data_IF_283208783819
#
_entry.id   IF_283208783819
#
_cell.length_a   1.000
_cell.length_b   1.000
_cell.length_c   1.000
_cell.angle_alpha   90.00
_cell.angle_beta   90.00
_cell.angle_gamma   90.00
#
_symmetry.space_group_name_H-M   'P 1'
#
loop_
_entity.id
_entity.type
_entity.pdbx_description
1 polymer ?
#
# COMPACT_ATOMS: atom_id res chain seq x y z
N UNK A 1 40.18 2.36 14.02
CA UNK A 1 39.24 1.67 13.16
C UNK A 1 37.90 2.49 12.48
N UNK A 2 37.54 2.73 11.12
CA UNK A 2 35.76 2.10 11.04
C UNK A 2 35.34 1.81 11.37
N UNK A 3 33.89 1.83 11.71
CA UNK A 3 32.94 0.82 11.94
C UNK A 3 32.69 0.03 10.68
N UNK A 4 32.40 -1.31 10.26
CA UNK A 4 32.09 -1.63 9.24
C UNK A 4 30.81 -1.50 8.69
N UNK A 5 30.34 -1.51 6.92
CA UNK A 5 29.58 -1.45 6.56
C UNK A 5 28.10 -2.28 6.57
N UNK A 6 27.23 -1.96 7.03
CA UNK A 6 25.98 -2.80 6.90
C UNK A 6 24.72 -2.47 6.28
N UNK A 7 24.25 -3.67 5.72
CA UNK A 7 23.37 -3.70 4.90
C UNK A 7 21.60 -3.57 5.43
N UNK A 8 20.98 -3.12 5.56
CA UNK A 8 19.68 -2.95 6.13
C UNK A 8 18.26 -2.95 5.62
N UNK A 9 18.06 -4.00 5.11
CA UNK A 9 16.43 -3.86 4.60
C UNK A 9 15.39 -3.52 5.42
N UNK A 10 14.53 -2.22 5.48
CA UNK A 10 13.66 -1.43 5.79
C UNK A 10 12.42 -1.87 5.22
N UNK A 11 11.35 -2.88 6.14
CA UNK A 11 9.86 -2.99 5.15
C UNK A 11 8.56 -1.50 5.78
N UNK A 12 8.83 -0.89 5.02
CA UNK A 12 8.11 0.49 5.31
C UNK A 12 6.82 0.45 4.53
N UNK A 13 5.52 0.58 5.52
CA UNK A 13 4.35 0.49 4.80
C UNK A 13 4.05 1.84 3.98
N UNK A 14 3.60 2.14 3.03
CA UNK A 14 3.21 2.61 1.76
C UNK A 14 1.78 2.91 1.50
N UNK A 15 1.14 4.07 2.36
CA UNK A 15 -0.24 4.21 1.87
C UNK A 15 -0.52 4.60 0.40
N UNK A 16 -0.96 3.50 -0.51
CA UNK A 16 -1.46 4.24 -1.60
C UNK A 16 -3.16 4.46 -2.08
N UNK A 17 -3.76 5.43 -2.16
CA UNK A 17 -4.84 5.98 -2.28
C UNK A 17 -5.17 5.71 -3.77
N UNK A 18 -6.12 4.95 -4.09
CA UNK A 18 -6.73 4.49 -5.70
C UNK A 18 -8.17 4.70 -5.86
N UNK A 19 -8.76 5.51 -6.37
CA UNK A 19 -10.09 5.72 -7.09
C UNK A 19 -10.29 4.64 -7.88
N UNK A 20 -11.30 3.72 -7.61
CA UNK A 20 -11.63 2.90 -7.95
C UNK A 20 -13.47 2.93 -8.15
N UNK A 21 -14.19 2.50 -8.97
CA UNK A 21 -16.04 1.82 -9.06
C UNK A 21 -15.90 0.43 -8.82
N UNK A 22 -16.63 0.39 -8.32
CA UNK A 22 -17.30 -1.06 -7.81
C UNK A 22 -18.64 -1.34 -6.98
N UNK A 23 -19.19 -2.10 -7.44
CA UNK A 23 -20.52 -2.04 -6.54
C UNK A 23 -20.63 -2.25 -5.34
N UNK A 24 -19.37 -2.63 -4.24
CA UNK A 24 -18.87 -2.96 -3.31
C UNK A 24 -17.51 -2.89 -2.59
N UNK A 25 -17.67 -2.87 -1.40
CA UNK A 25 -16.14 -2.58 -1.20
C UNK A 25 -15.19 -3.83 -0.90
N UNK A 26 -15.78 -5.60 -1.43
CA UNK A 26 -15.21 -6.24 -1.40
C UNK A 26 -14.35 -5.96 -2.80
N UNK A 27 -15.49 -5.91 -4.13
CA UNK A 27 -15.48 -5.65 -5.40
C UNK A 27 -14.46 -4.27 -5.77
N UNK A 28 -14.32 -3.60 -4.08
CA UNK A 28 -13.67 -2.45 -4.82
C UNK A 28 -11.96 -2.60 -4.17
N UNK A 29 -11.91 -3.47 -3.42
CA UNK A 29 -10.84 -3.92 -2.96
C UNK A 29 -9.67 -5.04 -4.00
N UNK A 30 -10.75 -5.92 -4.80
CA UNK A 30 -10.38 -6.66 -5.87
C UNK A 30 -9.67 -5.40 -6.97
N UNK A 31 -10.72 -4.61 -7.52
CA UNK A 31 -10.40 -3.58 -8.44
C UNK A 31 -9.18 -2.65 -8.06
N UNK A 32 -8.84 -2.66 -7.03
CA UNK A 32 -7.85 -1.62 -6.63
C UNK A 32 -6.62 -2.76 -6.79
N UNK A 33 -6.26 -3.81 -6.58
CA UNK A 33 -5.58 -4.89 -6.38
C UNK A 33 -5.10 -4.84 -7.65
N UNK A 34 -6.37 -5.28 -8.94
CA UNK A 34 -5.48 -5.12 -10.38
C UNK A 34 -5.59 -4.08 -10.86
N UNK A 35 -5.28 -2.50 -10.65
CA UNK A 35 -5.01 -1.10 -10.81
C UNK A 35 -3.39 -1.28 -10.37
N UNK A 36 -3.01 -1.58 -9.32
CA UNK A 36 -1.74 -1.45 -8.46
C UNK A 36 -0.62 -2.68 -8.96
N UNK A 37 -0.86 -4.00 -9.16
CA UNK A 37 -0.48 -5.26 -9.52
C UNK A 37 -0.73 -5.57 -10.80
N UNK A 38 -1.09 -5.22 -11.68
CA UNK A 38 -1.67 -6.30 -13.37
C UNK A 38 -0.42 -6.18 -14.01
N UNK A 39 0.11 -4.48 -13.70
CA UNK A 39 1.13 -4.01 -14.67
C UNK A 39 2.73 -3.86 -14.02
N UNK A 40 2.90 -4.70 -13.17
CA UNK A 40 4.20 -4.28 -12.15
C UNK A 40 3.15 -3.05 -11.23
N UNK A 41 4.22 -2.38 -10.26
CA UNK A 41 3.32 -2.01 -9.30
C UNK A 41 3.35 -0.28 -9.63
N UNK A 42 1.88 -0.58 -9.64
CA UNK A 42 0.97 0.71 -10.32
C UNK A 42 2.02 2.44 -9.59
N UNK A 43 2.51 2.55 -9.19
CA UNK A 43 3.49 3.64 -8.42
C UNK A 43 4.92 3.25 -8.19
N UNK A 44 5.89 4.68 -8.72
CA UNK A 44 7.12 4.43 -8.54
C UNK A 44 7.37 5.29 -7.03
N UNK A 45 8.63 4.29 -7.01
CA UNK A 45 9.34 4.58 -5.74
C UNK A 45 10.53 5.02 -5.91
N UNK A 46 10.79 6.35 -5.50
CA UNK A 46 12.26 7.13 -6.12
C UNK A 46 12.90 7.53 -4.63
N UNK A 47 13.91 6.51 -4.72
CA UNK A 47 15.31 6.59 -3.72
C UNK A 47 15.49 7.93 -3.79
N UNK A 48 15.64 8.84 -2.81
CA UNK A 48 15.99 10.38 -2.76
C UNK A 48 16.76 10.79 -1.75
N UNK A 49 17.73 9.73 -0.63
CA UNK A 49 18.29 9.74 0.16
C UNK A 49 19.56 9.43 -0.15
N UNK A 50 20.84 10.04 0.41
CA UNK A 50 22.42 9.67 -0.01
C UNK A 50 22.43 8.16 0.57
N UNK A 51 21.62 7.91 1.37
CA UNK A 51 22.24 6.21 2.29
C UNK A 51 20.98 4.81 1.66
N UNK A 52 20.29 5.22 0.52
CA UNK A 52 18.86 4.08 -0.22
C UNK A 52 19.57 4.05 -0.85
N UNK A 53 19.87 2.46 -0.91
CA UNK A 53 20.50 1.90 -2.79
C UNK A 53 19.37 1.64 -3.48
N UNK A 54 18.12 1.29 -3.02
CA UNK A 54 16.67 1.25 -3.83
C UNK A 54 15.87 1.54 -3.00
N UNK A 55 14.62 1.23 -3.78
CA UNK A 55 13.11 0.95 -3.27
C UNK A 55 12.35 0.56 -3.62
N UNK A 56 11.84 -0.90 -3.42
CA UNK A 56 10.99 -1.34 -4.28
C UNK A 56 9.69 -1.66 -3.47
N UNK A 57 8.42 -2.39 -4.32
CA UNK A 57 7.29 -2.51 -2.96
C UNK A 57 7.75 -3.93 -2.76
N UNK A 58 7.46 -4.50 -1.45
CA UNK A 58 7.93 -5.79 -0.82
C UNK A 58 7.32 -6.93 -0.89
N UNK A 59 6.32 -6.79 -2.47
CA UNK A 59 5.57 -8.09 -2.69
C UNK A 59 4.51 -8.42 -1.42
N UNK A 60 4.18 -7.20 -0.46
CA UNK A 60 3.34 -7.99 0.18
C UNK A 60 2.44 -6.80 0.72
N UNK A 61 0.97 -7.38 0.73
CA UNK A 61 -0.40 -6.93 1.57
C UNK A 61 -0.70 -6.73 2.83
N UNK A 62 -0.41 -5.86 3.68
CA UNK A 62 -1.12 -6.10 5.13
C UNK A 62 -2.27 -5.87 5.20
N UNK A 63 -2.68 -5.15 4.72
CA UNK A 63 -3.98 -5.31 4.87
C UNK A 63 -4.72 -3.30 4.19
N UNK A 64 -6.32 -3.12 3.92
CA UNK A 64 -6.87 -2.51 3.58
C UNK A 64 -7.90 -1.08 4.19
N UNK A 65 -7.84 -0.04 3.97
CA UNK A 65 -8.45 0.84 4.00
C UNK A 65 -9.39 1.62 3.47
N UNK A 66 -10.89 1.38 3.59
CA UNK A 66 -11.84 1.51 2.30
C UNK A 66 -12.80 2.71 3.02
N UNK A 67 -12.66 4.13 1.64
CA UNK A 67 -13.67 5.01 2.17
C UNK A 67 -14.43 4.89 1.68
N UNK A 68 -15.68 5.65 1.71
CA UNK A 68 -16.93 5.92 1.05
C UNK A 68 -16.49 7.06 0.07
N UNK A 69 -17.38 6.94 -1.11
CA UNK A 69 -17.39 8.33 -1.69
C UNK A 69 -18.12 9.29 -1.53
N UNK A 70 -17.13 10.47 -0.77
CA UNK A 70 -17.53 11.99 -0.01
C UNK A 70 -16.79 11.90 0.73
N UNK A 71 -16.67 10.60 1.94
CA UNK A 71 -16.12 10.79 3.26
C UNK A 71 -14.82 11.30 3.24
N UNK A 72 -14.85 12.79 2.84
CA UNK A 72 -13.77 13.62 2.97
C UNK A 72 -12.92 13.00 4.48
N UNK A 73 -13.43 13.94 5.56
CA UNK A 73 -12.49 13.10 6.77
C UNK A 73 -12.50 11.60 7.28
N UNK A 74 -13.10 10.83 6.63
CA UNK A 74 -12.82 9.09 6.89
C UNK A 74 -13.28 8.69 7.77
N UNK A 75 -14.76 9.19 8.12
CA UNK A 75 -15.94 8.80 9.16
C UNK A 75 -16.11 7.66 9.08
N UNK A 76 -16.30 7.29 7.84
CA UNK A 76 -16.98 5.94 6.96
C UNK A 76 -15.92 5.06 7.15
N UNK A 77 -15.04 4.75 7.53
CA UNK A 77 -13.79 4.62 6.52
C UNK A 77 -13.70 3.60 7.16
N UNK A 78 -13.50 1.80 6.55
CA UNK A 78 -13.54 0.81 7.01
C UNK A 78 -12.29 -0.41 6.83
N UNK A 79 -11.55 -1.00 7.81
CA UNK A 79 -9.97 -1.54 7.80
C UNK A 79 -10.70 -2.94 7.52
N UNK A 80 -9.79 -3.48 7.06
CA UNK A 80 -9.51 -4.97 6.31
C UNK A 80 -8.14 -5.56 6.64
N UNK A 81 -7.89 -6.66 6.71
CA UNK A 81 -6.79 -7.23 6.78
C UNK A 81 -6.51 -7.71 5.77
N UNK A 82 -5.18 -8.68 5.29
CA UNK A 82 -4.89 -8.80 3.57
C UNK A 82 -5.40 -9.90 3.33
N UNK A 83 -6.45 -10.74 3.86
CA UNK A 83 -7.49 -12.06 3.25
C UNK A 83 -8.76 -10.83 3.07
N UNK A 84 -8.95 -9.84 3.48
CA UNK A 84 -10.26 -8.91 2.91
C UNK A 84 -11.15 -9.13 4.28
N UNK A 85 -10.74 -9.53 5.59
CA UNK A 85 -11.53 -9.63 6.71
C UNK A 85 -11.40 -8.40 7.17
N UNK A 86 -12.51 -7.93 8.16
CA UNK A 86 -12.75 -7.00 8.97
C UNK A 86 -11.96 -6.68 9.56
N UNK A 87 -11.39 -5.86 10.06
CA UNK A 87 -10.33 -5.39 10.87
C UNK A 87 -11.43 -4.59 12.27
N UNK A 88 -12.11 -5.22 13.66
CA UNK A 88 -12.79 -4.82 14.27
C UNK A 88 -12.27 -3.44 14.88
#
# INVERSE_FOLDING_TARGET
MSAPTHFVHVYATVRVKLGVTAHDQFAAMKEADRLLFANGFGVRLIPSATGVLEADYAEEVSGYLVDEAGDHEYDRSRTYAADGAPIS
#
